data_IF_731001308521
#
_entry.id   IF_731001308521
#
_cell.length_a   1.000
_cell.length_b   1.000
_cell.length_c   1.000
_cell.angle_alpha   90.00
_cell.angle_beta   90.00
_cell.angle_gamma   90.00
#
_symmetry.space_group_name_H-M   'P 1'
#
loop_
_entity.id
_entity.type
_entity.pdbx_description
1 polymer ?
#
# COMPACT_ATOMS: atom_id res chain seq x y z
N UNK A 1 -2.28 11.11 -16.61
CA UNK A 1 -2.12 11.00 -15.85
C UNK A 1 -1.63 9.83 -14.93
N UNK A 2 -0.28 9.34 -14.77
CA UNK A 2 -0.51 8.04 -14.16
C UNK A 2 -1.33 7.83 -12.68
N UNK A 3 -1.40 6.65 -12.36
CA UNK A 3 -2.15 6.87 -11.13
C UNK A 3 -1.34 5.58 -10.33
N UNK A 4 -0.99 5.67 -9.04
CA UNK A 4 -0.56 4.56 -8.60
C UNK A 4 -0.80 4.05 -7.21
N UNK A 5 -1.43 2.41 -7.01
CA UNK A 5 -1.84 2.30 -5.56
C UNK A 5 -0.96 1.54 -4.96
N UNK A 6 -0.35 1.77 -3.85
CA UNK A 6 0.86 1.66 -3.25
C UNK A 6 0.10 0.22 -1.84
N UNK A 7 0.83 -0.64 -1.96
CA UNK A 7 0.40 -1.59 -0.86
C UNK A 7 1.64 -1.47 0.30
N UNK A 8 0.92 -1.88 1.66
CA UNK A 8 1.65 -1.77 2.58
C UNK A 8 3.30 -1.60 3.05
N UNK A 9 3.52 -2.64 2.46
CA UNK A 9 4.92 -3.38 2.41
C UNK A 9 5.81 -2.30 1.31
N UNK A 10 5.54 -2.32 0.42
CA UNK A 10 6.11 -1.43 -0.47
C UNK A 10 5.97 0.62 -0.33
N UNK A 11 4.88 0.76 0.57
CA UNK A 11 4.55 2.47 1.43
C UNK A 11 6.12 2.65 2.51
N UNK A 12 6.02 1.14 3.63
CA UNK A 12 7.32 1.07 3.96
C UNK A 12 8.23 1.40 3.93
N UNK A 13 8.53 0.99 2.26
CA UNK A 13 10.14 1.24 1.53
C UNK A 13 10.40 2.72 1.42
N UNK A 14 9.45 3.53 1.81
CA UNK A 14 9.34 4.98 1.75
C UNK A 14 10.09 5.97 2.95
N UNK A 15 9.67 5.12 4.03
CA UNK A 15 9.73 5.74 5.29
C UNK A 15 11.10 5.22 5.81
N UNK A 16 11.33 4.13 5.22
CA UNK A 16 12.45 3.26 6.15
C UNK A 16 13.31 2.28 5.27
N UNK A 17 14.45 2.95 5.27
CA UNK A 17 16.00 2.65 3.84
C UNK A 17 15.29 1.21 4.12
N UNK A 18 15.05 0.58 3.48
CA UNK A 18 15.51 -0.79 3.13
C UNK A 18 15.73 -1.33 1.65
N UNK A 19 16.59 -2.72 1.39
CA UNK A 19 16.17 -3.09 0.02
C UNK A 19 14.23 -2.77 -0.93
N UNK A 20 14.79 -2.16 -1.89
CA UNK A 20 13.58 -0.83 -2.92
C UNK A 20 12.98 -0.19 -2.85
N UNK A 21 13.71 0.41 -1.77
CA UNK A 21 13.83 1.91 -1.66
C UNK A 21 13.86 3.12 -2.46
N UNK A 22 15.08 2.65 -3.37
CA UNK A 22 15.08 3.64 -4.32
C UNK A 22 14.50 3.23 -5.71
N UNK A 23 14.02 2.34 -5.79
CA UNK A 23 12.27 1.92 -6.83
C UNK A 23 11.32 2.87 -6.26
N UNK A 24 10.73 2.58 -5.61
CA UNK A 24 9.57 3.17 -4.42
C UNK A 24 10.03 5.39 -4.59
N UNK A 25 11.05 5.16 -3.95
CA UNK A 25 11.54 6.41 -4.18
C UNK A 25 11.02 7.26 -5.81
N UNK A 26 11.28 6.29 -6.83
CA UNK A 26 11.66 6.91 -8.04
C UNK A 26 10.40 7.22 -8.74
N UNK A 27 9.53 6.04 -8.13
CA UNK A 27 7.95 6.16 -8.29
C UNK A 27 7.33 7.68 -7.64
N UNK A 28 7.56 7.73 -6.42
CA UNK A 28 7.10 8.62 -6.28
C UNK A 28 7.87 9.98 -6.59
N UNK A 29 9.06 9.93 -7.45
CA UNK A 29 8.68 11.32 -7.77
C UNK A 29 8.23 11.68 -9.63
N UNK A 30 7.67 10.62 -9.92
CA UNK A 30 7.09 10.75 -10.65
C UNK A 30 5.45 11.99 -10.65
N UNK A 31 5.16 12.51 -11.97
CA UNK A 31 4.19 13.14 -11.94
C UNK A 31 2.82 12.15 -12.11
N UNK A 32 2.55 12.02 -11.08
CA UNK A 32 1.32 10.97 -10.65
C UNK A 32 0.62 11.33 -9.16
N UNK A 33 -0.63 10.55 -9.22
CA UNK A 33 -1.52 10.36 -8.64
C UNK A 33 -0.98 9.23 -7.43
N UNK A 34 -1.15 9.06 -6.40
CA UNK A 34 -0.47 8.49 -5.48
C UNK A 34 -1.84 8.08 -4.38
N UNK A 35 -1.99 6.62 -4.38
CA UNK A 35 -3.58 5.80 -3.50
C UNK A 35 -2.99 4.82 -2.90
N UNK A 36 -3.57 4.96 -1.17
CA UNK A 36 -3.53 3.61 -0.29
C UNK A 36 -4.95 3.26 -0.25
N UNK A 37 -4.86 2.74 0.48
CA UNK A 37 -6.45 2.20 1.23
C UNK A 37 -6.35 3.01 2.81
N UNK A 38 -7.85 3.10 3.58
CA UNK A 38 -7.49 3.67 4.69
C UNK A 38 -7.29 2.44 5.52
N UNK A 39 -7.77 1.23 5.08
CA UNK A 39 -6.64 0.25 6.07
C UNK A 39 -5.60 -0.05 6.20
N UNK A 40 -4.77 0.34 5.11
CA UNK A 40 -3.39 0.39 4.95
C UNK A 40 -2.38 1.75 6.01
N UNK A 41 -3.32 2.34 6.78
CA UNK A 41 -2.80 3.42 7.61
C UNK A 41 -3.00 2.41 8.78
N UNK A 42 -3.74 2.08 8.91
CA UNK A 42 -3.45 1.64 10.46
C UNK A 42 -2.86 0.16 10.36
N UNK A 43 -2.39 -0.47 9.21
CA UNK A 43 -1.18 -1.82 9.13
C UNK A 43 -0.26 -1.27 8.71
N UNK A 44 0.16 0.34 8.24
CA UNK A 44 1.50 0.60 8.42
C UNK A 44 1.89 1.41 9.81
N UNK A 45 1.04 1.65 10.55
CA UNK A 45 0.81 1.87 11.86
C UNK A 45 1.39 0.87 12.89
N UNK A 46 0.82 -0.02 12.68
CA UNK A 46 0.78 -1.03 14.06
C UNK A 46 2.27 -1.98 13.23
N UNK A 47 2.82 -2.10 11.92
CA UNK A 47 3.74 -2.65 11.51
C UNK A 47 4.73 -1.88 12.05
N UNK A 48 4.88 -0.02 12.05
CA UNK A 48 6.15 0.64 12.83
C UNK A 48 6.09 0.55 14.27
N UNK A 49 4.73 0.20 14.68
CA UNK A 49 5.07 0.13 16.58
C UNK A 49 5.74 -1.27 16.78
N UNK A 50 5.41 -2.10 16.06
CA UNK A 50 6.13 -3.48 16.31
C UNK A 50 7.34 -3.57 16.14
N UNK A 51 8.02 -2.43 15.17
CA UNK A 51 9.48 -2.25 15.33
C UNK A 51 10.26 -1.36 16.28
N UNK A 52 9.36 -0.61 16.70
CA UNK A 52 9.48 0.04 17.96
C UNK A 52 9.66 -0.71 19.36
N UNK A 53 8.76 -1.56 19.38
CA UNK A 53 8.12 -1.85 21.26
C UNK A 53 8.35 -3.17 21.05
N UNK A 54 8.48 -4.33 19.95
CA UNK A 54 9.17 -5.35 19.88
C UNK A 54 10.20 -5.87 19.57
N UNK A 55 10.83 -5.56 18.41
CA UNK A 55 12.05 -5.60 17.79
C UNK A 55 13.08 -4.52 18.42
N UNK A 56 12.94 -3.03 18.55
CA UNK A 56 13.51 -2.16 19.15
C UNK A 56 14.24 -2.10 18.04
N UNK A 57 13.80 -1.92 16.71
CA UNK A 57 14.89 -1.41 15.68
C UNK A 57 14.81 0.01 15.39
N UNK A 58 13.59 0.82 16.32
CA UNK A 58 13.34 1.97 16.05
C UNK A 58 13.04 2.21 17.77
N UNK A 59 13.52 3.55 17.54
CA UNK A 59 13.66 4.12 18.94
C UNK A 59 12.46 5.24 18.83
N UNK A 60 11.64 5.24 20.18
CA UNK A 60 10.51 6.43 19.89
C UNK A 60 10.71 7.63 19.08
N UNK A 61 11.50 8.57 19.43
CA UNK A 61 11.81 9.70 18.06
C UNK A 61 11.86 9.13 17.11
N UNK A 62 12.52 8.00 16.35
CA UNK A 62 12.02 7.70 15.19
C UNK A 62 10.46 7.43 14.75
N UNK A 63 9.54 6.39 15.19
CA UNK A 63 8.80 6.27 15.24
C UNK A 63 7.53 7.23 15.17
N UNK A 64 7.76 8.42 15.85
CA UNK A 64 7.28 9.48 15.87
C UNK A 64 7.12 10.38 14.77
N UNK A 65 8.62 10.44 14.46
CA UNK A 65 8.98 11.12 13.13
C UNK A 65 8.40 10.73 11.99
N UNK A 66 8.21 8.81 11.74
CA UNK A 66 7.36 8.43 10.37
C UNK A 66 6.33 8.55 10.39
N UNK A 67 5.62 8.33 11.40
CA UNK A 67 4.13 8.27 12.02
C UNK A 67 3.89 9.72 11.39
N UNK A 68 4.62 11.22 11.69
CA UNK A 68 4.15 12.24 11.00
C UNK A 68 4.28 12.32 10.06
N UNK A 69 5.40 12.24 9.22
CA UNK A 69 5.80 11.78 7.73
C UNK A 69 4.37 11.44 7.23
N UNK A 70 3.97 10.33 7.17
CA UNK A 70 3.02 9.75 6.78
C UNK A 70 1.63 10.46 6.82
N UNK A 71 1.08 10.92 8.37
CA UNK A 71 -0.04 11.78 8.18
C UNK A 71 0.47 13.17 7.68
N UNK A 72 1.45 13.53 7.45
CA UNK A 72 1.44 15.02 6.29
C UNK A 72 1.60 14.57 5.03
N UNK A 73 1.89 13.48 4.59
CA UNK A 73 1.93 13.11 3.26
C UNK A 73 0.55 12.95 2.61
N UNK A 74 -0.48 12.27 4.12
CA UNK A 74 -1.76 12.16 3.64
C UNK A 74 -2.41 13.75 3.51
N UNK A 75 -2.27 14.25 5.05
CA UNK A 75 -2.78 15.37 5.10
C UNK A 75 -2.72 16.87 3.43
N UNK A 76 -1.23 16.60 3.20
CA UNK A 76 -0.97 17.61 2.12
C UNK A 76 -1.62 16.87 0.11
N UNK A 77 -2.14 15.60 0.44
CA UNK A 77 -2.95 14.89 -0.76
C UNK A 77 -1.33 14.32 -1.39
N UNK A 78 -0.15 14.14 -0.64
CA UNK A 78 0.80 13.81 -1.65
C UNK A 78 0.39 12.31 -1.87
N UNK A 79 -0.56 11.05 -0.55
CA UNK A 79 -1.06 10.38 -0.75
C UNK A 79 -2.46 10.55 -0.63
N UNK A 80 -3.39 10.00 -1.23
CA UNK A 80 -4.61 9.90 -1.29
C UNK A 80 -5.20 8.68 -0.79
N UNK A 81 -6.39 8.71 -0.23
CA UNK A 81 -6.80 7.63 0.71
C UNK A 81 -8.00 6.91 -0.14
N UNK A 82 -8.37 5.81 -0.12
CA UNK A 82 -9.32 5.22 -1.00
C UNK A 82 -10.15 3.90 0.08
N UNK A 83 -11.30 4.51 -0.12
CA UNK A 83 -12.57 4.27 1.75
C UNK A 83 -13.07 2.22 1.41
N UNK A 84 -12.40 1.97 2.08
CA UNK A 84 -12.74 0.48 2.16
C UNK A 84 -14.50 0.30 2.43
N UNK A 85 -14.99 0.01 1.31
CA UNK A 85 -16.95 -0.03 0.95
C UNK A 85 -16.84 -1.35 1.51
N UNK A 86 -18.46 -1.81 1.94
CA UNK A 86 -18.80 -2.94 1.70
C UNK A 86 -18.63 -3.75 0.87
N UNK A 87 -18.56 -3.38 -0.35
CA UNK A 87 -18.25 -3.81 -2.07
C UNK A 87 -16.38 -4.43 -2.19
N UNK A 88 -15.56 -3.56 -1.31
CA UNK A 88 -14.80 -3.90 -1.04
C UNK A 88 -14.35 -5.19 -0.53
N UNK A 89 -15.00 -5.47 0.84
CA UNK A 89 -15.05 -6.75 1.36
C UNK A 89 -15.60 -7.80 0.39
N UNK A 90 -16.63 -7.42 -0.30
CA UNK A 90 -17.19 -8.54 -1.35
C UNK A 90 -16.22 -9.23 -2.13
N UNK A 91 -15.29 -8.26 -3.09
CA UNK A 91 -14.35 -8.41 -3.97
C UNK A 91 -13.43 -8.57 -3.21
N UNK A 92 -12.72 -8.33 -1.80
CA UNK A 92 -11.72 -9.38 -0.92
C UNK A 92 -12.01 -10.77 -0.86
N UNK A 93 -13.28 -11.06 -0.61
CA UNK A 93 -13.64 -12.57 -0.67
C UNK A 93 -13.59 -13.21 -1.29
N UNK A 94 -14.00 -13.02 -2.77
CA UNK A 94 -13.74 -13.60 -4.15
C UNK A 94 -12.38 -13.58 -4.52
N UNK A 95 -11.86 -12.94 -4.10
CA UNK A 95 -9.50 -13.26 -4.19
C UNK A 95 -9.37 -14.32 -3.06
N UNK A 96 -9.83 -14.04 -2.21
CA UNK A 96 -9.86 -15.12 -1.08
C UNK A 96 -9.98 -17.02 -1.57
N UNK A 97 -11.16 -16.58 -2.25
CA UNK A 97 -11.71 -18.03 -3.37
C UNK A 97 -10.57 -18.27 -4.40
N UNK A 98 -10.00 -17.81 -4.71
CA UNK A 98 -9.08 -17.73 -5.83
C UNK A 98 -7.74 -18.14 -5.56
N UNK A 99 -7.11 -17.90 -4.33
CA UNK A 99 -5.79 -18.11 -3.45
C UNK A 99 -5.94 -17.63 -1.99
N UNK A 100 -5.16 -18.42 -1.14
CA UNK A 100 -4.99 -17.63 -0.15
C UNK A 100 -4.09 -16.58 -0.03
N UNK A 101 -4.11 -15.33 0.55
CA UNK A 101 -3.40 -14.40 1.00
C UNK A 101 -3.83 -13.63 2.25
N UNK A 102 -3.36 -12.68 2.87
CA UNK A 102 -3.57 -11.95 4.56
C UNK A 102 -4.88 -11.46 4.26
N UNK A 103 -5.50 -11.07 4.99
CA UNK A 103 -7.17 -10.33 5.21
C UNK A 103 -6.73 -9.20 4.22
N UNK A 104 -5.30 -8.50 5.29
CA UNK A 104 -5.38 -7.03 4.67
C UNK A 104 -4.63 -7.10 3.16
N UNK A 105 -3.90 -7.92 2.74
CA UNK A 105 -3.69 -7.98 1.57
C UNK A 105 -5.25 -8.23 0.66
N UNK A 106 -5.86 -9.25 0.83
CA UNK A 106 -6.81 -9.01 -0.14
C UNK A 106 -7.84 -7.42 -0.20
N UNK A 107 -7.91 -7.12 1.20
CA UNK A 107 -8.62 -6.23 1.19
C UNK A 107 -7.79 -5.16 0.60
N UNK A 108 -6.63 -4.89 0.18
CA UNK A 108 -5.54 -3.88 -0.17
C UNK A 108 -5.54 -3.68 -2.19
N UNK A 109 -6.08 -5.10 -2.02
CA UNK A 109 -5.85 -5.43 -3.41
C UNK A 109 -7.73 -4.86 -4.33
N UNK A 110 -8.38 -5.55 -3.55
CA UNK A 110 -9.94 -5.67 -3.50
C UNK A 110 -9.81 -3.62 -3.54
N UNK A 111 -9.38 -3.03 -3.14
CA UNK A 111 -9.56 -1.72 -3.03
C UNK A 111 -8.59 -0.98 -4.61
N UNK A 112 -7.53 -1.40 -4.49
CA UNK A 112 -6.99 -1.26 -5.90
C UNK A 112 -7.76 -1.51 -7.09
N UNK A 113 -8.93 -2.58 -7.15
CA UNK A 113 -9.59 -3.14 -8.31
C UNK A 113 -10.66 -1.82 -8.36
N UNK A 114 -11.21 -2.10 -7.11
CA UNK A 114 -12.12 -0.73 -7.07
C UNK A 114 -11.80 0.53 -7.57
N UNK A 115 -10.85 1.25 -7.34
CA UNK A 115 -10.22 2.46 -7.82
C UNK A 115 -9.99 2.32 -9.24
N UNK A 116 -9.50 1.00 -9.82
CA UNK A 116 -8.98 0.65 -11.28
C UNK A 116 -10.23 0.49 -12.22
N UNK A 117 -11.51 0.93 -11.32
CA UNK A 117 -13.31 0.66 -12.66
C UNK A 117 -13.74 1.98 -12.21
N UNK A 118 -12.95 3.11 -11.23
CA UNK A 118 -13.19 4.07 -11.20
C UNK A 118 -12.21 5.29 -11.96
N UNK A 119 -11.09 4.81 -12.32
CA UNK A 119 -9.93 5.78 -13.41
C UNK A 119 -9.54 4.75 -14.12
N UNK A 120 -9.07 5.52 -15.23
CA UNK A 120 -8.62 4.83 -16.71
C UNK A 120 -7.34 3.89 -16.23
N UNK A 121 -6.44 3.86 -15.58
CA UNK A 121 -5.22 2.48 -15.22
C UNK A 121 -4.82 3.18 -14.07
N UNK A 122 -4.76 2.02 -13.76
CA UNK A 122 -3.79 1.72 -12.07
C UNK A 122 -3.02 0.79 -12.09
N UNK A 123 -1.89 1.11 -11.57
CA UNK A 123 -0.29 0.50 -11.57
C UNK A 123 -0.41 0.02 -9.71
N UNK A 124 -0.75 -1.31 -9.66
CA UNK A 124 -0.42 -1.75 -8.11
C UNK A 124 0.83 -1.96 -7.94
N UNK A 125 1.75 -1.34 -6.53
CA UNK A 125 2.76 -1.31 -5.97
C UNK A 125 3.07 -2.55 -5.02
N UNK A 126 3.37 -3.42 -5.35
CA UNK A 126 3.91 -4.36 -3.90
C UNK A 126 5.01 -4.75 -3.56
N UNK A 127 5.57 -5.70 -2.56
CA UNK A 127 6.82 -5.90 -2.21
C UNK A 127 6.49 -7.58 -1.88
N UNK A 128 5.73 -7.90 -2.06
CA UNK A 128 5.40 -9.78 -1.91
C UNK A 128 4.80 -10.25 -3.26
N UNK A 129 5.74 -11.33 -3.69
CA UNK A 129 5.33 -12.02 -4.78
C UNK A 129 3.89 -12.63 -5.01
N UNK A 130 3.24 -13.01 -3.94
CA UNK A 130 2.09 -13.60 -4.33
C UNK A 130 1.08 -12.53 -4.75
N UNK A 131 0.80 -11.51 -3.82
CA UNK A 131 -0.04 -10.52 -3.94
C UNK A 131 0.51 -9.86 -5.40
N UNK A 132 1.49 -9.66 -5.82
CA UNK A 132 2.56 -9.13 -7.39
C UNK A 132 1.36 -10.08 -8.31
N UNK A 133 1.45 -11.51 -8.51
CA UNK A 133 0.84 -12.61 -9.07
C UNK A 133 -0.45 -12.20 -9.15
N UNK A 134 -0.64 -12.50 -8.03
CA UNK A 134 -2.87 -11.76 -8.38
C UNK A 134 -3.20 -11.20 -8.86
N UNK A 135 -2.78 -9.62 -8.24
CA UNK A 135 -2.95 -8.68 -9.26
C UNK A 135 -2.92 -8.80 -10.45
N UNK A 136 -1.85 -9.54 -10.82
CA UNK A 136 -1.58 -9.51 -12.34
C UNK A 136 -2.59 -10.25 -13.03
N UNK A 137 -2.99 -11.58 -12.58
CA UNK A 137 -3.66 -12.37 -12.74
C UNK A 137 -5.36 -11.43 -13.03
N UNK A 138 -5.53 -10.32 -12.04
CA UNK A 138 -6.54 -9.45 -12.21
C UNK A 138 -6.69 -8.87 -12.99
N UNK A 139 -5.75 -8.69 -14.22
CA UNK A 139 -5.71 -7.59 -15.05
C UNK A 139 -5.12 -6.38 -14.99
N UNK A 140 -4.73 -6.68 -13.43
CA UNK A 140 -3.52 -5.08 -13.08
C UNK A 140 -2.68 -4.65 -13.19
N UNK A 141 -2.19 -3.72 -14.06
CA UNK A 141 -0.94 -3.52 -13.95
C UNK A 141 -0.08 -3.51 -12.61
N UNK A 142 1.12 -4.40 -12.88
CA UNK A 142 1.96 -4.07 -11.27
C UNK A 142 3.62 -3.98 -11.31
N UNK A 143 3.77 -3.75 -10.08
CA UNK A 143 5.28 -3.13 -10.12
C UNK A 143 5.38 -4.11 -8.65
N UNK A 144 6.71 -4.72 -8.75
CA UNK A 144 7.60 -4.94 -7.41
C UNK A 144 8.35 -4.61 -6.94
N UNK A 145 8.63 -4.05 -5.63
CA UNK A 145 9.15 -3.31 -5.02
C UNK A 145 10.71 -4.02 -4.15
#
# INVERSE_FOLDING_TARGET
>A
MENYFVETSALFKRYIPEQGTEEIDDIFNRDADFYISDITIIEFISNLKRKNEITGELNEGLYNKIKSELFKDITQQKIKTVEVLPETIIEAIKLLDQQYITPLDSIQLAAALHLNSLKASITFVCSDKKIYKLAEIQGLKSIIV
#
